data_IF_276167899335
#
_entry.id   IF_276167899335
#
_cell.length_a   1.000
_cell.length_b   1.000
_cell.length_c   1.000
_cell.angle_alpha   90.00
_cell.angle_beta   90.00
_cell.angle_gamma   90.00
#
_symmetry.space_group_name_H-M   'P 1'
#
loop_
_entity.id
_entity.type
_entity.pdbx_description
1 polymer ?
#
# COMPACT_ATOMS: atom_id res chain seq x y z
N UNK A 1 -51.65 41.64 23.75
CA UNK A 1 -50.55 41.55 24.38
C UNK A 1 -49.69 40.62 23.63
N UNK A 2 -48.56 40.62 23.03
CA UNK A 2 -47.92 39.50 22.58
C UNK A 2 -48.09 38.88 21.37
N UNK A 3 -47.44 38.95 20.08
CA UNK A 3 -47.14 38.13 18.80
C UNK A 3 -45.22 38.07 19.45
N UNK A 4 -45.29 36.65 19.03
CA UNK A 4 -43.95 36.48 18.16
C UNK A 4 -44.17 35.37 17.27
N UNK A 5 -44.01 35.21 16.01
CA UNK A 5 -42.60 35.29 15.11
C UNK A 5 -41.96 33.87 15.69
N UNK A 6 -42.36 32.95 14.74
CA UNK A 6 -41.53 31.91 14.40
C UNK A 6 -42.01 31.51 13.17
N UNK A 7 -41.46 31.89 11.87
CA UNK A 7 -42.35 31.20 10.76
C UNK A 7 -41.14 31.37 9.85
N UNK A 8 -39.58 31.83 9.93
CA UNK A 8 -38.48 31.93 9.38
C UNK A 8 -37.76 31.03 10.07
N UNK A 9 -37.49 29.78 9.94
CA UNK A 9 -36.10 28.90 10.28
C UNK A 9 -36.78 27.43 9.96
N UNK A 10 -37.47 27.50 8.61
CA UNK A 10 -37.56 25.73 7.85
C UNK A 10 -37.42 25.92 6.75
N UNK A 11 -36.25 26.69 5.44
CA UNK A 11 -36.48 26.32 4.07
C UNK A 11 -34.56 26.39 4.02
N UNK A 12 -33.36 26.26 5.30
CA UNK A 12 -32.46 26.16 5.19
C UNK A 12 -31.84 24.77 5.65
N UNK A 13 -32.30 23.92 5.63
CA UNK A 13 -31.64 22.86 5.17
C UNK A 13 -31.88 21.65 4.28
N UNK A 14 -32.47 21.91 2.83
CA UNK A 14 -32.39 21.10 1.51
C UNK A 14 -31.17 21.15 0.86
N UNK A 15 -30.34 22.12 0.74
CA UNK A 15 -29.00 22.68 0.06
C UNK A 15 -27.80 22.63 0.23
N UNK A 16 -27.57 21.55 1.08
CA UNK A 16 -26.66 20.02 1.66
C UNK A 16 -26.27 19.35 1.23
N UNK A 17 -27.15 18.45 -0.07
CA UNK A 17 -26.68 17.36 -0.42
C UNK A 17 -26.32 17.23 -1.71
N UNK A 18 -25.83 18.66 -2.48
CA UNK A 18 -25.12 18.39 -3.81
C UNK A 18 -23.73 18.88 -3.99
N UNK A 19 -23.17 18.00 -2.88
CA UNK A 19 -21.83 18.03 -3.27
C UNK A 19 -21.00 15.89 -3.28
N UNK A 20 -21.97 15.60 -3.72
CA UNK A 20 -21.07 14.10 -3.93
C UNK A 20 -20.89 14.28 -5.32
N UNK A 21 -20.15 14.45 -5.93
CA UNK A 21 -19.14 15.05 -7.46
C UNK A 21 -19.11 13.33 -7.39
N UNK A 22 -19.92 12.18 -7.33
CA UNK A 22 -19.82 10.87 -8.15
C UNK A 22 -18.62 11.58 -9.46
N UNK A 23 -17.43 11.27 -9.17
CA UNK A 23 -16.40 11.35 -10.59
C UNK A 23 -17.05 10.23 -10.91
N UNK A 24 -17.89 10.01 -12.23
CA UNK A 24 -18.06 9.38 -12.75
C UNK A 24 -17.06 8.77 -14.24
N UNK A 25 -15.85 8.14 -13.48
CA UNK A 25 -14.95 7.91 -13.80
C UNK A 25 -15.26 6.90 -14.28
N UNK A 26 -15.57 7.14 -15.51
CA UNK A 26 -16.14 5.84 -17.09
C UNK A 26 -14.48 5.20 -16.98
N UNK A 27 -15.07 3.69 -16.78
CA UNK A 27 -14.14 2.65 -17.29
C UNK A 27 -13.61 2.71 -18.27
N UNK A 28 -14.55 2.97 -19.90
CA UNK A 28 -13.99 3.30 -20.85
C UNK A 28 -13.33 4.58 -21.52
N UNK A 29 -13.16 5.38 -20.89
CA UNK A 29 -12.33 6.88 -21.29
C UNK A 29 -11.20 6.46 -21.50
N UNK A 30 -10.63 7.36 -23.10
CA UNK A 30 -9.36 6.83 -23.47
C UNK A 30 -8.64 5.97 -22.80
N UNK A 31 -7.66 5.05 -23.29
CA UNK A 31 -6.77 4.43 -22.58
C UNK A 31 -5.58 4.74 -22.52
N UNK A 32 -5.39 5.80 -23.63
CA UNK A 32 -4.35 5.60 -24.07
C UNK A 32 -3.16 4.50 -24.95
N UNK A 33 -2.39 5.08 -24.91
CA UNK A 33 -1.20 4.23 -26.29
C UNK A 33 -0.75 3.40 -25.49
N UNK A 34 -0.47 1.57 -25.94
CA UNK A 34 0.55 1.31 -24.60
C UNK A 34 1.95 1.48 -24.54
N UNK A 35 2.13 1.51 -23.16
CA UNK A 35 3.69 1.52 -22.62
C UNK A 35 4.00 0.18 -21.77
N UNK A 36 5.13 0.43 -21.23
CA UNK A 36 5.98 -0.42 -20.22
C UNK A 36 6.40 0.54 -19.18
N UNK A 37 6.19 0.19 -17.82
CA UNK A 37 6.60 0.44 -16.57
C UNK A 37 7.48 -0.46 -15.98
N UNK A 38 9.34 0.24 -15.80
CA UNK A 38 10.00 -0.48 -15.22
C UNK A 38 10.16 0.19 -13.76
N UNK A 39 9.73 -0.97 -13.01
CA UNK A 39 9.37 -0.39 -11.32
C UNK A 39 10.15 -0.84 -10.85
N UNK A 40 11.11 -0.03 -9.75
CA UNK A 40 12.42 -0.61 -9.04
C UNK A 40 11.44 -0.29 -7.29
N UNK A 41 12.52 -1.36 -6.47
CA UNK A 41 11.76 -1.02 -4.84
C UNK A 41 13.73 -0.61 -4.92
N UNK A 42 13.28 0.70 -4.27
CA UNK A 42 14.52 1.16 -3.50
C UNK A 42 15.76 0.21 -3.15
N UNK A 43 16.95 0.58 -2.94
CA UNK A 43 17.73 -0.04 -2.51
C UNK A 43 18.02 -1.93 -3.36
N UNK A 44 18.57 -1.87 -4.34
CA UNK A 44 19.00 -3.38 -4.78
C UNK A 44 18.56 -3.90 -6.55
N UNK A 45 19.90 -4.00 -7.00
CA UNK A 45 19.20 -5.02 -8.15
C UNK A 45 19.27 -6.23 -8.25
N UNK A 46 18.50 -6.87 -8.24
CA UNK A 46 19.19 -8.44 -7.91
C UNK A 46 18.31 -9.48 -9.22
N UNK A 47 18.59 -9.98 -9.59
CA UNK A 47 18.44 -11.55 -10.56
C UNK A 47 18.20 -13.10 -10.26
N UNK A 48 16.86 -13.10 -9.97
CA UNK A 48 16.59 -14.51 -10.18
C UNK A 48 16.42 -15.26 -9.05
N UNK A 49 16.21 -14.82 -7.72
CA UNK A 49 16.29 -15.10 -6.27
C UNK A 49 14.97 -14.61 -5.48
N UNK A 50 14.90 -14.03 -3.94
CA UNK A 50 14.62 -13.62 -2.92
C UNK A 50 15.06 -12.65 -3.20
N UNK A 51 14.18 -11.84 -2.79
CA UNK A 51 14.85 -10.17 -3.10
C UNK A 51 15.04 -9.47 -1.77
N UNK A 52 16.06 -9.23 -0.64
CA UNK A 52 16.75 -8.65 0.52
C UNK A 52 16.57 -10.12 1.29
N UNK A 53 16.70 -9.68 2.28
CA UNK A 53 17.35 -10.92 3.71
C UNK A 53 16.36 -10.58 4.67
N UNK A 54 16.36 -12.04 5.98
CA UNK A 54 15.87 -11.64 7.17
C UNK A 54 14.48 -10.78 7.00
N UNK A 55 14.44 -9.64 7.97
CA UNK A 55 13.22 -8.45 8.04
C UNK A 55 13.51 -7.78 6.80
N UNK A 56 13.73 -7.75 5.62
CA UNK A 56 13.44 -6.89 4.55
C UNK A 56 13.05 -7.75 3.13
N UNK A 57 13.13 -9.11 3.86
CA UNK A 57 12.90 -10.61 2.45
C UNK A 57 11.90 -10.32 1.90
N UNK A 58 11.75 -9.93 0.53
CA UNK A 58 10.71 -10.36 -0.53
C UNK A 58 10.18 -11.34 -1.18
N UNK A 59 9.52 -11.94 -0.95
CA UNK A 59 9.27 -13.76 -1.55
C UNK A 59 8.24 -13.34 -2.55
N UNK A 60 7.59 -12.32 -2.76
CA UNK A 60 6.08 -11.96 -3.77
C UNK A 60 6.18 -10.62 -3.57
N UNK A 61 5.39 -10.04 -4.71
CA UNK A 61 5.16 -8.70 -4.79
C UNK A 61 3.54 -8.49 -5.82
N UNK A 62 2.94 -7.96 -5.94
CA UNK A 62 1.70 -7.54 -6.09
C UNK A 62 1.82 -6.29 -6.89
N UNK A 63 1.49 -5.99 -7.46
CA UNK A 63 1.43 -4.46 -8.74
C UNK A 63 0.28 -4.24 -9.30
N UNK A 64 -0.59 -3.23 -8.43
CA UNK A 64 -1.60 -2.92 -9.15
C UNK A 64 -1.05 -1.14 -10.08
N UNK A 65 -1.60 -0.76 -11.48
CA UNK A 65 -1.36 -0.08 -12.01
C UNK A 65 -2.85 0.88 -12.08
N UNK A 66 -3.24 1.28 -11.67
CA UNK A 66 -4.39 2.39 -11.58
C UNK A 66 -4.88 3.34 -12.56
N UNK A 67 -5.63 3.29 -13.65
CA UNK A 67 -5.98 4.69 -13.99
C UNK A 67 -7.48 5.33 -13.76
N UNK A 68 -7.29 6.40 -12.76
CA UNK A 68 -8.22 6.72 -12.20
C UNK A 68 -8.67 5.65 -11.01
N UNK A 69 -10.12 5.75 -11.08
CA UNK A 69 -10.31 4.84 -10.23
C UNK A 69 -9.95 3.35 -10.27
N UNK A 70 -10.58 2.67 -11.61
CA UNK A 70 -10.25 1.49 -12.27
C UNK A 70 -8.74 0.88 -12.46
N UNK A 71 -8.39 -0.70 -11.89
CA UNK A 71 -7.13 -1.03 -12.77
C UNK A 71 -7.16 -1.55 -13.90
N UNK A 72 -5.64 -1.01 -14.52
CA UNK A 72 -5.74 -0.95 -15.68
C UNK A 72 -4.60 -2.21 -15.95
N UNK A 73 -3.88 -2.61 -14.95
CA UNK A 73 -3.27 -3.94 -15.03
C UNK A 73 -2.50 -3.90 -13.55
N UNK A 74 -3.09 -5.66 -13.43
CA UNK A 74 -2.54 -6.06 -11.98
C UNK A 74 -1.41 -7.25 -12.29
N UNK A 75 -0.43 -7.43 -12.05
CA UNK A 75 0.13 -8.41 -11.72
C UNK A 75 1.12 -9.21 -10.45
N UNK A 76 1.17 -10.09 -10.55
CA UNK A 76 1.96 -10.78 -9.38
C UNK A 76 3.10 -11.44 -9.99
N UNK A 77 4.40 -11.43 -9.10
CA UNK A 77 5.57 -11.70 -9.02
C UNK A 77 6.06 -12.54 -7.85
N UNK A 78 6.59 -13.59 -8.02
CA UNK A 78 6.84 -14.43 -7.13
C UNK A 78 8.52 -15.13 -7.28
N UNK A 79 9.27 -15.15 -5.85
CA UNK A 79 10.57 -15.58 -5.79
C UNK A 79 10.33 -17.41 -6.74
N UNK A 80 11.59 -17.36 -7.50
CA UNK A 80 11.71 -18.43 -8.42
C UNK A 80 11.50 -18.22 -9.56
N UNK A 81 10.40 -17.59 -10.06
CA UNK A 81 10.12 -17.18 -11.30
C UNK A 81 11.36 -16.45 -11.83
N UNK A 82 11.31 -16.14 -13.68
CA UNK A 82 12.20 -15.80 -14.57
C UNK A 82 12.07 -14.02 -14.31
N UNK A 83 10.72 -13.45 -14.12
CA UNK A 83 10.21 -12.25 -13.89
C UNK A 83 10.58 -12.02 -12.89
N UNK A 84 10.44 -12.86 -11.58
CA UNK A 84 11.19 -11.53 -10.00
C UNK A 84 12.44 -11.44 -9.96
N UNK A 85 12.31 -10.19 -10.94
CA UNK A 85 13.98 -9.42 -10.80
C UNK A 85 13.52 -8.01 -10.98
N UNK A 86 14.35 -7.46 -10.30
CA UNK A 86 14.31 -6.06 -10.03
C UNK A 86 15.25 -5.13 -10.63
N UNK A 87 14.89 -4.51 -11.88
CA UNK A 87 12.94 -3.78 -11.67
C UNK A 87 12.15 -4.32 -12.76
N UNK A 88 10.78 -4.65 -12.15
CA UNK A 88 10.02 -5.40 -12.57
C UNK A 88 9.13 -4.52 -13.92
N UNK A 89 9.17 -5.55 -14.66
CA UNK A 89 7.94 -5.15 -15.92
C UNK A 89 6.89 -5.41 -16.45
N UNK A 90 6.00 -3.94 -16.62
CA UNK A 90 4.67 -4.22 -16.56
C UNK A 90 4.02 -3.30 -17.78
N UNK A 91 3.64 -4.01 -18.13
CA UNK A 91 2.64 -3.56 -19.55
C UNK A 91 1.15 -2.58 -19.03
N UNK A 92 1.33 -2.10 -19.62
CA UNK A 92 0.29 -0.79 -19.43
C UNK A 92 -0.24 0.16 -20.85
N UNK A 93 -0.60 1.43 -20.26
CA UNK A 93 -1.33 2.33 -21.36
C UNK A 93 -0.18 3.85 -20.23
N UNK A 94 -0.35 4.90 -21.60
CA UNK A 94 -0.15 5.99 -20.96
C UNK A 94 -0.83 6.81 -20.47
N UNK A 95 -0.49 7.91 -20.11
CA UNK A 95 -1.11 9.10 -19.06
C UNK A 95 -1.29 9.11 -18.24
N UNK A 96 -1.98 9.53 -16.80
CA UNK A 96 -1.39 9.52 -15.33
C UNK A 96 -1.77 8.12 -14.76
N UNK A 97 -1.14 7.65 -13.96
CA UNK A 97 -1.25 6.30 -13.17
C UNK A 97 -1.34 6.32 -11.85
N UNK A 98 -1.84 5.39 -11.14
CA UNK A 98 -1.45 5.25 -9.67
C UNK A 98 -1.31 3.69 -9.33
N UNK A 99 0.94 4.14 -8.96
CA UNK A 99 0.56 2.41 -8.84
C UNK A 99 0.73 2.26 -7.44
N UNK A 100 0.21 0.83 -6.58
CA UNK A 100 0.17 0.55 -5.60
C UNK A 100 1.30 -0.96 -5.54
N UNK A 101 1.93 -1.38 -4.88
CA UNK A 101 2.57 -2.76 -4.23
C UNK A 101 2.25 -3.22 -3.06
N UNK A 102 2.11 -4.10 -2.91
CA UNK A 102 1.73 -5.35 -2.26
C UNK A 102 2.85 -6.37 -2.04
N UNK A 103 3.82 -6.40 -0.80
CA UNK A 103 4.63 -7.02 -0.98
C UNK A 103 4.21 -8.16 -0.14
N UNK A 104 5.00 -9.28 0.22
CA UNK A 104 4.74 -10.94 0.94
C UNK A 104 3.20 -10.27 1.52
N UNK A 105 1.97 -10.60 0.40
CA UNK A 105 0.81 -10.21 0.96
C UNK A 105 0.63 -11.79 1.97
N UNK A 106 -0.21 -11.26 2.96
CA UNK A 106 -0.84 -12.42 4.01
C UNK A 106 -2.04 -13.56 2.80
N UNK A 107 -1.72 -15.07 3.26
CA UNK A 107 -2.15 -15.55 2.62
C UNK A 107 -4.29 -15.34 2.48
N UNK A 108 -4.30 -14.81 3.79
CA UNK A 108 -5.56 -14.65 4.41
C UNK A 108 -6.41 -13.34 3.38
N UNK A 109 -5.53 -12.51 2.83
CA UNK A 109 -6.11 -11.04 2.25
C UNK A 109 -5.71 -11.62 0.41
N UNK A 110 -5.09 -13.11 0.03
CA UNK A 110 -5.23 -13.11 -1.31
C UNK A 110 -6.35 -13.35 -2.03
N UNK A 111 -7.39 -13.88 -1.47
CA UNK A 111 -8.83 -13.34 -2.20
C UNK A 111 -9.35 -12.29 -2.57
N UNK A 112 -9.18 -11.70 -1.42
CA UNK A 112 -9.73 -10.09 -1.39
C UNK A 112 -8.93 -8.86 -2.43
N UNK A 113 -6.94 -9.44 -2.42
CA UNK A 113 -6.65 -9.07 -3.63
C UNK A 113 -6.86 -9.36 -4.82
N UNK A 114 -6.85 -10.60 -5.33
CA UNK A 114 -7.34 -11.22 -6.74
C UNK A 114 -8.71 -10.13 -7.09
N UNK A 115 -9.80 -10.31 -6.09
CA UNK A 115 -11.16 -9.36 -6.48
C UNK A 115 -11.12 -7.82 -6.93
N UNK A 116 -9.68 -7.37 -6.43
CA UNK A 116 -9.78 -5.71 -6.06
C UNK A 116 -9.59 -5.12 -8.08
N UNK A 117 -10.93 -4.68 -8.39
CA UNK A 117 -10.93 -3.77 -9.44
C UNK A 117 -10.91 -2.31 -9.33
N UNK A 118 -11.05 -1.75 -8.20
CA UNK A 118 -11.13 -0.76 -8.19
C UNK A 118 -10.03 -0.06 -7.22
N UNK A 119 -9.51 1.35 -7.16
CA UNK A 119 -8.87 2.21 -6.27
C UNK A 119 -8.95 2.01 -4.64
N UNK A 120 -10.24 2.27 -4.79
CA UNK A 120 -11.03 2.48 -3.56
C UNK A 120 -11.58 1.26 -3.16
N UNK A 121 -11.58 -0.11 -3.75
CA UNK A 121 -11.58 -1.11 -2.97
C UNK A 121 -10.20 -1.78 -2.32
N UNK A 122 -9.43 -1.19 -3.35
CA UNK A 122 -8.36 -1.35 -2.69
C UNK A 122 -7.79 -1.16 -1.08
N UNK A 123 -8.13 0.69 -1.35
CA UNK A 123 -7.95 1.52 0.02
C UNK A 123 -9.05 0.77 1.18
N UNK A 124 -9.92 0.16 0.64
CA UNK A 124 -11.24 -0.11 1.40
C UNK A 124 -10.74 -1.73 1.67
N UNK A 125 -9.62 -2.17 1.67
CA UNK A 125 -9.25 -3.25 2.16
C UNK A 125 -8.64 -3.20 3.88
N UNK A 126 -9.10 -4.21 4.61
CA UNK A 126 -9.03 -4.17 5.90
C UNK A 126 -7.63 -5.49 6.37
N UNK A 127 -6.87 -4.85 6.60
CA UNK A 127 -5.07 -6.09 6.96
C UNK A 127 -5.94 -6.86 8.04
N UNK A 128 -5.79 -8.28 7.94
CA UNK A 128 -6.02 -9.05 9.16
C UNK A 128 -5.32 -8.85 10.53
N UNK A 129 -5.73 -8.97 11.93
CA UNK A 129 -4.94 -8.88 12.96
C UNK A 129 -3.93 -9.84 13.03
N UNK A 130 -2.50 -9.36 13.28
CA UNK A 130 -1.26 -10.17 13.43
C UNK A 130 -1.14 -10.69 14.39
N UNK A 131 -0.71 -12.04 14.15
CA UNK A 131 -0.33 -13.17 15.21
C UNK A 131 1.04 -12.77 16.05
N UNK A 132 1.48 -12.62 16.92
CA UNK A 132 2.44 -12.49 17.85
C UNK A 132 3.04 -13.63 18.64
N UNK A 133 4.08 -14.61 18.40
CA UNK A 133 5.41 -14.31 17.52
C UNK A 133 4.65 -14.15 15.68
N UNK A 134 5.50 -12.81 15.40
CA UNK A 134 4.85 -12.51 14.07
C UNK A 134 6.05 -13.23 13.07
N UNK A 135 5.19 -13.93 11.94
CA UNK A 135 6.36 -14.93 10.71
C UNK A 135 6.85 -13.96 9.71
N UNK A 136 7.76 -14.37 9.74
CA UNK A 136 8.52 -13.63 8.24
C UNK A 136 8.28 -14.30 7.28
N UNK A 137 8.29 -13.58 5.92
CA UNK A 137 8.37 -12.80 5.38
C UNK A 137 7.30 -11.69 5.81
N UNK A 138 7.30 -10.30 5.99
CA UNK A 138 6.96 -9.30 6.29
C UNK A 138 6.09 -8.53 5.08
N UNK A 139 4.83 -8.12 5.48
CA UNK A 139 4.04 -7.92 4.47
C UNK A 139 4.52 -6.26 4.53
N UNK A 140 4.80 -5.67 3.01
CA UNK A 140 5.08 -4.20 2.83
C UNK A 140 4.34 -4.00 2.07
N UNK A 141 3.86 -2.17 2.07
CA UNK A 141 3.14 -1.69 1.01
C UNK A 141 3.81 -0.15 0.80
N UNK A 142 3.41 -0.07 -0.41
CA UNK A 142 4.23 1.42 -1.17
C UNK A 142 3.27 2.02 -2.42
N UNK A 143 3.24 3.05 -2.84
CA UNK A 143 2.50 3.42 -3.56
C UNK A 143 2.77 4.91 -4.11
N UNK A 144 2.60 5.14 -4.93
CA UNK A 144 3.10 6.29 -6.13
C UNK A 144 2.23 6.71 -7.48
N UNK A 145 1.49 8.00 -7.56
CA UNK A 145 1.36 8.36 -8.38
C UNK A 145 2.18 8.86 -9.49
N UNK A 146 2.48 8.78 -10.97
CA UNK A 146 2.85 9.03 -12.23
C UNK A 146 2.23 9.21 -13.06
N UNK A 147 2.73 9.92 -13.87
CA UNK A 147 2.11 10.21 -15.21
C UNK A 147 3.14 9.88 -16.80
N UNK A 148 2.92 8.31 -17.38
CA UNK A 148 3.22 7.97 -18.39
C UNK A 148 3.44 8.47 -19.65
N UNK A 149 4.60 8.91 -20.17
CA UNK A 149 4.67 9.49 -21.84
C UNK A 149 4.91 8.38 -22.75
N UNK A 150 4.29 8.71 -23.94
CA UNK A 150 4.68 7.58 -24.83
C UNK A 150 6.47 8.43 -25.26
N UNK A 151 7.14 7.31 -24.85
CA UNK A 151 8.52 7.13 -25.81
C UNK A 151 8.94 5.90 -25.92
N UNK A 152 8.83 5.92 -27.37
CA UNK A 152 9.18 4.89 -28.31
C UNK A 152 10.74 3.53 -27.71
N UNK A 153 10.37 2.71 -27.49
CA UNK A 153 11.63 1.19 -27.41
C UNK A 153 11.96 1.58 -26.05
N UNK A 154 11.24 3.16 -24.62
CA UNK A 154 11.76 3.29 -23.65
C UNK A 154 10.60 2.75 -22.44
N UNK A 155 10.97 2.23 -21.58
CA UNK A 155 10.10 1.89 -20.49
C UNK A 155 10.10 3.31 -19.83
N UNK A 156 9.21 3.32 -18.54
CA UNK A 156 8.87 4.59 -17.77
C UNK A 156 9.55 3.97 -16.70
N UNK A 157 10.42 4.39 -15.74
CA UNK A 157 10.95 4.51 -15.23
C UNK A 157 10.58 4.78 -13.64
N UNK A 158 10.30 3.73 -12.80
CA UNK A 158 9.31 4.11 -11.72
C UNK A 158 10.10 3.53 -10.32
N UNK A 159 10.28 5.16 -9.57
CA UNK A 159 10.54 3.82 -8.02
C UNK A 159 10.11 4.40 -6.86
N UNK A 160 9.56 2.90 -6.00
CA UNK A 160 8.28 3.15 -5.25
C UNK A 160 8.95 2.39 -3.86
N UNK A 161 9.18 3.40 -2.46
CA UNK A 161 9.44 2.74 -1.46
C UNK A 161 8.27 1.49 -0.73
N UNK A 162 8.75 1.08 0.09
CA UNK A 162 8.01 0.20 0.60
C UNK A 162 7.67 0.06 1.93
N UNK A 163 6.85 0.32 2.75
CA UNK A 163 6.68 0.77 4.28
C UNK A 163 5.96 -1.23 4.66
N UNK A 164 6.80 -1.49 5.73
CA UNK A 164 6.01 -2.66 6.68
C UNK A 164 5.06 -2.38 7.29
N UNK A 165 3.92 -3.01 7.30
CA UNK A 165 2.68 -3.14 7.72
C UNK A 165 2.69 -3.01 9.71
N UNK A 166 3.87 -3.35 10.07
CA UNK A 166 4.08 -3.94 11.02
C UNK A 166 5.43 -3.23 12.09
N UNK A 167 5.44 -3.17 13.09
CA UNK A 167 6.23 -2.05 14.03
C UNK A 167 7.07 -3.15 14.70
N UNK A 168 8.26 -3.16 15.03
CA UNK A 168 9.70 -3.79 16.19
C UNK A 168 9.38 -2.92 17.22
N UNK A 169 9.08 -3.57 18.74
CA UNK A 169 9.24 -2.86 20.13
C UNK A 169 10.48 -3.52 20.46
N UNK A 170 11.62 -3.44 20.54
CA UNK A 170 12.40 -3.51 21.58
C UNK A 170 12.63 -3.28 23.32
N UNK A 171 12.48 -3.71 24.18
CA UNK A 171 12.59 -3.77 25.61
C UNK A 171 13.60 -4.21 26.00
N UNK A 172 14.55 -3.02 26.46
CA UNK A 172 15.98 -3.77 27.80
C UNK A 172 15.86 -3.27 28.98
N UNK A 173 15.58 -3.95 29.88
CA UNK A 173 15.39 -3.53 31.37
C UNK A 173 16.69 -3.86 31.72
N UNK A 174 17.26 -2.97 32.90
CA UNK A 174 18.45 -2.87 33.58
C UNK A 174 18.43 -3.81 34.96
N UNK A 175 18.81 -4.53 35.68
CA UNK A 175 18.84 -5.15 36.85
C UNK A 175 18.91 -4.21 37.53
N UNK A 176 18.34 -3.20 38.89
CA UNK A 176 19.44 -2.73 39.69
C UNK A 176 20.31 -3.28 40.87
N UNK A 177 20.80 -3.09 41.25
CA UNK A 177 21.49 -3.55 42.31
C UNK A 177 20.41 -4.08 43.44
N UNK A 178 21.22 -5.53 44.47
CA UNK A 178 20.97 -5.88 44.75
C UNK A 178 20.95 -5.63 45.94
N UNK A 179 20.43 -5.11 47.28
CA UNK A 179 20.25 -4.60 48.64
C UNK A 179 21.40 -5.59 49.23
N UNK A 180 22.68 -4.62 49.20
CA UNK A 180 23.71 -5.52 49.83
C UNK A 180 22.70 -5.11 51.39
N UNK A 181 21.96 -6.48 51.82
CA UNK A 181 21.59 -7.12 53.45
C UNK A 181 23.14 -7.06 54.34
N UNK A 182 23.54 -6.06 54.60
CA UNK A 182 24.67 -6.28 55.38
C UNK A 182 23.96 -5.57 57.27
N UNK A 183 23.60 -7.20 57.58
CA UNK A 183 23.20 -7.06 58.82
C UNK A 183 24.51 -6.30 59.81
N UNK A 184 24.51 -5.12 60.32
CA UNK A 184 25.41 -4.88 61.64
C UNK A 184 25.01 -5.62 62.99
N UNK A 185 25.46 -6.12 62.89
CA UNK A 185 24.99 -6.82 64.64
C UNK A 185 25.79 -5.92 65.43
N UNK A 186 25.07 -5.32 66.12
CA UNK A 186 24.79 -4.05 67.03
C UNK A 186 24.92 -5.33 68.57
N UNK A 187 26.31 -4.86 68.79
CA UNK A 187 27.26 -5.70 69.92
C UNK A 187 27.74 -4.32 71.04
#
# INVERSE_FOLDING_TARGET
>A
MMKPIYKIFFLLSAALLWNTACNNDDPSGDKGEPAVISLSMNNIQTRGGDLYAGEELITQIRVYVFRGNYVDEMQVFSSGEEEFQNPFRIQTTTGPKTIYVVANEPAALTAALDGVTTLNALKGLITPAVSIPMEQPFTMTGYKPVDIAVVPGTPASVTIDLTRLVAKLTLKIKKGPTPNRTASPLY
#
